data_IF_501519706039
#
_entry.id   IF_501519706039
#
_cell.length_a   1.000
_cell.length_b   1.000
_cell.length_c   1.000
_cell.angle_alpha   90.00
_cell.angle_beta   90.00
_cell.angle_gamma   90.00
#
_symmetry.space_group_name_H-M   'P 1'
#
loop_
_entity.id
_entity.type
_entity.pdbx_description
1 polymer ?
2 non-polymer ?
3 non-polymer ?
4 water ?
#
# COMPACT_ATOMS: atom_id res chain seq x y z
N UNK A 21 8.09 17.00 2.02
CA UNK A 21 8.22 15.56 2.12
C UNK A 21 6.85 14.91 2.38
N UNK A 22 5.81 15.74 2.50
CA UNK A 22 4.48 15.27 2.86
C UNK A 22 3.41 15.84 1.96
N UNK A 23 2.37 15.06 1.70
CA UNK A 23 1.21 15.58 0.99
C UNK A 23 0.04 15.70 1.97
N UNK A 24 -0.77 16.74 1.80
CA UNK A 24 -1.95 16.93 2.63
C UNK A 24 -3.16 16.17 2.07
N UNK A 25 -3.78 15.36 2.92
CA UNK A 25 -4.89 14.50 2.54
C UNK A 25 -6.21 15.25 2.62
N UNK A 26 -7.27 14.66 2.07
CA UNK A 26 -8.57 15.34 2.01
C UNK A 26 -9.29 15.43 3.37
N UNK A 27 -8.73 14.81 4.41
CA UNK A 27 -9.28 14.97 5.75
C UNK A 27 -8.38 15.91 6.60
N UNK A 28 -7.34 16.44 5.97
CA UNK A 28 -6.49 17.42 6.63
C UNK A 28 -5.21 16.89 7.24
N UNK A 29 -5.06 15.57 7.29
CA UNK A 29 -3.84 14.95 7.82
C UNK A 29 -2.75 14.96 6.74
N UNK A 30 -1.51 14.66 7.16
CA UNK A 30 -0.35 14.67 6.26
C UNK A 30 0.33 13.32 6.09
N UNK A 31 0.61 12.97 4.84
CA UNK A 31 1.23 11.70 4.49
C UNK A 31 2.58 11.92 3.82
N UNK A 32 3.66 11.41 4.43
CA UNK A 32 4.98 11.42 3.82
C UNK A 32 4.92 10.72 2.46
N UNK A 33 5.53 11.31 1.43
CA UNK A 33 5.36 10.84 0.06
C UNK A 33 6.19 9.60 -0.22
N UNK A 34 7.19 9.35 0.61
CA UNK A 34 7.91 8.06 0.54
C UNK A 34 7.47 7.16 1.68
N UNK A 35 7.19 5.90 1.37
CA UNK A 35 6.77 4.99 2.41
C UNK A 35 7.54 3.67 2.41
N UNK A 36 7.76 3.12 3.59
CA UNK A 36 8.44 1.84 3.71
C UNK A 36 7.47 0.66 3.71
N UNK A 37 7.59 -0.22 2.72
CA UNK A 37 6.78 -1.43 2.64
C UNK A 37 7.37 -2.58 3.46
N UNK A 38 6.54 -3.29 4.21
CA UNK A 38 7.01 -4.31 5.16
C UNK A 38 6.69 -5.75 4.78
N UNK A 39 5.93 -5.96 3.71
CA UNK A 39 5.57 -7.33 3.34
C UNK A 39 6.78 -8.09 2.85
N UNK A 40 6.88 -9.34 3.29
CA UNK A 40 7.91 -10.25 2.81
C UNK A 40 7.34 -11.66 2.68
N UNK A 41 7.83 -12.42 1.70
CA UNK A 41 7.43 -13.83 1.52
C UNK A 41 7.50 -14.62 2.83
N UNK A 42 6.71 -15.68 2.93
CA UNK A 42 6.61 -16.45 4.17
C UNK A 42 7.97 -16.96 4.66
N UNK A 43 8.79 -17.47 3.75
CA UNK A 43 10.10 -18.02 4.07
C UNK A 43 10.96 -17.11 4.96
N UNK A 44 10.67 -15.81 4.91
CA UNK A 44 11.44 -14.86 5.72
C UNK A 44 10.93 -14.80 7.17
N UNK A 45 11.85 -15.06 8.12
CA UNK A 45 11.56 -15.00 9.55
C UNK A 45 10.99 -13.63 9.96
N UNK A 46 10.07 -13.61 10.93
CA UNK A 46 9.40 -12.36 11.33
C UNK A 46 10.36 -11.37 11.96
N UNK A 47 11.41 -11.89 12.59
CA UNK A 47 12.47 -11.08 13.18
C UNK A 47 13.09 -10.09 12.20
N UNK A 48 13.06 -10.43 10.90
CA UNK A 48 13.61 -9.54 9.86
C UNK A 48 12.76 -8.29 9.65
N UNK A 49 11.45 -8.43 9.82
CA UNK A 49 10.56 -7.29 9.67
C UNK A 49 10.84 -6.27 10.75
N UNK A 50 11.21 -6.75 11.94
CA UNK A 50 11.55 -5.88 13.06
C UNK A 50 12.87 -5.15 12.78
N UNK A 51 13.88 -5.91 12.38
CA UNK A 51 15.18 -5.31 12.08
C UNK A 51 15.09 -4.35 10.88
N UNK A 52 14.36 -4.76 9.85
CA UNK A 52 14.20 -3.96 8.63
C UNK A 52 13.48 -2.63 8.88
N UNK A 53 12.43 -2.65 9.68
CA UNK A 53 11.70 -1.41 9.98
C UNK A 53 12.53 -0.46 10.83
N UNK A 54 13.31 -1.00 11.77
CA UNK A 54 14.24 -0.17 12.53
C UNK A 54 15.25 0.52 11.59
N UNK A 55 15.82 -0.25 10.67
CA UNK A 55 16.79 0.33 9.74
C UNK A 55 16.12 1.39 8.88
N UNK A 56 14.89 1.11 8.47
CA UNK A 56 14.19 2.03 7.59
C UNK A 56 14.02 3.38 8.28
N UNK A 57 13.60 3.35 9.54
CA UNK A 57 13.39 4.56 10.31
C UNK A 57 14.71 5.30 10.50
N UNK A 58 15.77 4.55 10.79
CA UNK A 58 17.09 5.14 11.00
C UNK A 58 17.61 5.79 9.73
N UNK A 59 17.24 5.23 8.58
CA UNK A 59 17.67 5.76 7.29
C UNK A 59 16.83 6.97 6.84
N UNK A 60 15.68 7.18 7.46
CA UNK A 60 14.91 8.37 7.14
C UNK A 60 13.44 8.17 6.85
N UNK A 61 13.01 6.92 6.67
CA UNK A 61 11.60 6.61 6.46
C UNK A 61 10.76 7.04 7.65
N UNK A 62 9.62 7.69 7.36
CA UNK A 62 8.71 8.14 8.40
C UNK A 62 7.32 7.56 8.16
N UNK A 63 7.15 7.02 6.97
CA UNK A 63 5.91 6.41 6.54
C UNK A 63 6.10 4.89 6.46
N UNK A 64 5.38 4.16 7.31
CA UNK A 64 5.48 2.69 7.39
C UNK A 64 4.17 2.01 6.95
N UNK A 65 4.25 1.12 5.96
CA UNK A 65 3.06 0.46 5.44
C UNK A 65 3.04 -1.01 5.82
N UNK A 66 1.99 -1.44 6.50
CA UNK A 66 1.80 -2.85 6.75
C UNK A 66 0.32 -3.24 6.67
N UNK A 67 -0.03 -4.37 7.27
CA UNK A 67 -1.36 -4.95 7.12
C UNK A 67 -1.54 -6.17 8.03
N UNK A 68 -2.77 -6.41 8.46
CA UNK A 68 -3.07 -7.62 9.20
C UNK A 68 -2.65 -8.85 8.39
N UNK A 69 -2.95 -8.85 7.10
CA UNK A 69 -2.54 -9.95 6.24
C UNK A 69 -1.06 -10.31 6.34
N UNK A 70 -0.19 -9.33 6.58
CA UNK A 70 1.25 -9.59 6.48
C UNK A 70 1.79 -10.35 7.70
N UNK A 71 1.00 -10.41 8.76
CA UNK A 71 1.37 -11.18 9.94
C UNK A 71 2.69 -10.72 10.57
N UNK A 72 2.92 -9.42 10.55
CA UNK A 72 4.14 -8.85 11.10
C UNK A 72 3.91 -7.62 12.00
N UNK A 73 2.66 -7.35 12.36
CA UNK A 73 2.37 -6.07 13.00
C UNK A 73 2.96 -5.99 14.42
N UNK A 74 3.16 -7.14 15.04
CA UNK A 74 3.85 -7.21 16.31
C UNK A 74 5.30 -6.74 16.16
N UNK A 75 5.99 -7.27 15.15
CA UNK A 75 7.36 -6.91 14.82
C UNK A 75 7.47 -5.43 14.37
N UNK A 76 6.52 -4.98 13.55
CA UNK A 76 6.58 -3.65 12.99
C UNK A 76 6.27 -2.63 14.08
N UNK A 77 5.38 -2.98 15.01
CA UNK A 77 5.06 -2.12 16.13
C UNK A 77 6.24 -1.96 17.08
N UNK A 78 6.90 -3.08 17.37
CA UNK A 78 8.09 -3.09 18.21
C UNK A 78 9.21 -2.24 17.61
N UNK A 79 9.42 -2.33 16.29
CA UNK A 79 10.45 -1.51 15.66
C UNK A 79 10.15 -0.02 15.82
N UNK A 80 8.90 0.37 15.54
CA UNK A 80 8.43 1.74 15.75
C UNK A 80 8.61 2.18 17.20
N UNK A 81 8.16 1.35 18.14
CA UNK A 81 8.20 1.74 19.54
C UNK A 81 9.62 1.74 20.08
N UNK A 82 10.48 0.90 19.52
CA UNK A 82 11.85 0.90 19.97
C UNK A 82 12.57 2.16 19.46
N UNK A 83 12.18 2.64 18.27
CA UNK A 83 12.81 3.86 17.76
C UNK A 83 12.25 5.09 18.46
N UNK A 84 11.09 4.93 19.10
CA UNK A 84 10.59 5.97 19.99
C UNK A 84 11.35 5.93 21.31
N UNK A 85 11.59 4.72 21.81
CA UNK A 85 12.26 4.53 23.10
C UNK A 85 13.70 5.05 23.09
N UNK A 86 14.45 4.80 22.02
CA UNK A 86 15.83 5.25 21.97
C UNK A 86 15.93 6.73 21.63
N UNK A 87 14.78 7.39 21.51
CA UNK A 87 14.72 8.83 21.28
C UNK A 87 14.94 9.30 19.85
N UNK A 88 14.94 8.39 18.89
CA UNK A 88 15.12 8.78 17.48
C UNK A 88 13.94 9.55 16.90
N UNK A 89 12.72 9.18 17.31
CA UNK A 89 11.51 9.77 16.75
C UNK A 89 10.44 9.86 17.82
N UNK A 90 9.48 10.76 17.60
CA UNK A 90 8.25 10.75 18.39
C UNK A 90 7.19 9.98 17.60
N UNK A 91 6.12 9.55 18.27
CA UNK A 91 5.02 8.87 17.60
C UNK A 91 4.49 9.72 16.44
N UNK A 92 4.33 11.01 16.69
CA UNK A 92 3.83 11.98 15.70
C UNK A 92 4.69 12.13 14.45
N UNK A 93 5.95 11.73 14.55
CA UNK A 93 6.85 11.75 13.40
C UNK A 93 6.64 10.55 12.51
N UNK A 94 5.85 9.60 12.98
CA UNK A 94 5.68 8.33 12.26
C UNK A 94 4.27 8.23 11.68
N UNK A 95 4.20 7.86 10.42
CA UNK A 95 2.92 7.62 9.77
C UNK A 95 2.81 6.12 9.52
N UNK A 96 1.98 5.46 10.32
CA UNK A 96 1.80 4.01 10.19
C UNK A 96 0.46 3.59 9.58
N UNK A 97 0.53 2.75 8.56
CA UNK A 97 -0.66 2.22 7.89
C UNK A 97 -0.93 0.76 8.27
N UNK A 98 -2.16 0.47 8.65
CA UNK A 98 -2.61 -0.91 8.70
C UNK A 98 -3.76 -1.10 7.70
N UNK A 99 -4.19 -2.34 7.53
CA UNK A 99 -5.27 -2.65 6.61
C UNK A 99 -6.19 -3.74 7.15
N UNK A 100 -7.49 -3.53 6.93
CA UNK A 100 -8.50 -4.52 7.25
C UNK A 100 -8.54 -5.61 6.17
N UNK A 101 -8.33 -6.87 6.58
CA UNK A 101 -8.34 -7.96 5.61
C UNK A 101 -9.76 -8.43 5.30
N UNK A 102 -9.88 -9.13 4.17
CA UNK A 102 -11.18 -9.51 3.60
C UNK A 102 -12.03 -10.42 4.48
N UNK A 103 -11.43 -11.03 5.49
CA UNK A 103 -12.18 -11.88 6.40
C UNK A 103 -12.86 -11.10 7.53
N UNK A 104 -12.83 -9.79 7.46
CA UNK A 104 -13.51 -8.93 8.45
C UNK A 104 -14.23 -7.76 7.77
N UNK A 105 -14.72 -7.99 6.55
CA UNK A 105 -15.47 -6.94 5.88
C UNK A 105 -16.80 -6.70 6.56
N UNK A 106 -17.34 -7.70 7.23
CA UNK A 106 -18.64 -7.54 7.87
C UNK A 106 -18.57 -6.42 8.90
N UNK A 107 -19.52 -5.49 8.85
CA UNK A 107 -19.49 -4.25 9.64
C UNK A 107 -19.19 -4.49 11.10
N UNK A 108 -19.84 -5.48 11.70
CA UNK A 108 -19.65 -5.77 13.12
C UNK A 108 -18.23 -6.28 13.44
N UNK A 109 -17.46 -6.62 12.42
CA UNK A 109 -16.15 -7.23 12.65
C UNK A 109 -15.00 -6.27 12.30
N UNK A 110 -15.33 -5.11 11.76
CA UNK A 110 -14.31 -4.13 11.35
C UNK A 110 -13.51 -3.60 12.54
N UNK A 111 -14.21 -3.17 13.58
CA UNK A 111 -13.53 -2.60 14.74
C UNK A 111 -12.73 -3.65 15.50
N UNK A 112 -13.32 -4.85 15.72
CA UNK A 112 -12.50 -5.89 16.37
C UNK A 112 -11.22 -6.15 15.59
N UNK A 113 -11.26 -6.00 14.26
CA UNK A 113 -10.07 -6.23 13.46
C UNK A 113 -9.03 -5.13 13.67
N UNK A 114 -9.46 -3.88 13.65
CA UNK A 114 -8.54 -2.78 13.92
C UNK A 114 -7.96 -2.86 15.33
N UNK A 115 -8.82 -3.19 16.29
CA UNK A 115 -8.40 -3.31 17.67
C UNK A 115 -7.39 -4.43 17.88
N UNK A 116 -7.56 -5.52 17.14
CA UNK A 116 -6.62 -6.63 17.18
C UNK A 116 -5.24 -6.19 16.67
N UNK A 117 -5.23 -5.48 15.53
CA UNK A 117 -4.02 -4.88 15.00
C UNK A 117 -3.34 -3.96 16.02
N UNK A 118 -4.12 -3.08 16.64
CA UNK A 118 -3.60 -2.17 17.66
C UNK A 118 -3.03 -2.97 18.83
N UNK A 119 -3.67 -4.08 19.18
CA UNK A 119 -3.15 -4.90 20.26
C UNK A 119 -1.79 -5.51 19.86
N UNK A 120 -1.73 -6.14 18.68
CA UNK A 120 -0.47 -6.65 18.15
C UNK A 120 0.63 -5.58 18.06
N UNK A 121 0.24 -4.40 17.58
CA UNK A 121 1.16 -3.28 17.46
C UNK A 121 1.58 -2.75 18.83
N UNK A 122 0.65 -2.81 19.79
CA UNK A 122 0.79 -2.06 21.04
C UNK A 122 0.90 -0.59 20.72
N UNK A 123 0.08 -0.13 19.77
CA UNK A 123 -0.07 1.28 19.47
C UNK A 123 -1.49 1.72 19.82
N UNK A 124 -1.65 3.00 20.09
CA UNK A 124 -2.96 3.54 20.45
C UNK A 124 -3.84 3.81 19.24
N UNK A 125 -3.22 4.14 18.11
CA UNK A 125 -3.96 4.39 16.87
C UNK A 125 -3.11 4.04 15.66
N UNK A 126 -3.74 3.85 14.50
CA UNK A 126 -2.97 3.80 13.27
C UNK A 126 -3.21 5.14 12.62
N UNK A 127 -2.27 5.59 11.80
CA UNK A 127 -2.47 6.84 11.07
C UNK A 127 -3.40 6.62 9.89
N UNK A 128 -3.54 5.38 9.46
CA UNK A 128 -4.27 5.09 8.25
C UNK A 128 -4.77 3.66 8.27
N UNK A 129 -6.08 3.51 8.07
CA UNK A 129 -6.68 2.18 7.98
C UNK A 129 -7.34 2.03 6.61
N UNK A 130 -6.96 0.98 5.90
CA UNK A 130 -7.52 0.74 4.57
C UNK A 130 -8.35 -0.51 4.49
N UNK A 131 -9.42 -0.46 3.71
CA UNK A 131 -9.98 -1.71 3.21
C UNK A 131 -8.91 -2.27 2.24
N UNK A 132 -8.36 -3.43 2.61
CA UNK A 132 -7.22 -3.98 1.90
C UNK A 132 -7.54 -4.40 0.46
N UNK A 133 -8.69 -5.05 0.28
CA UNK A 133 -9.08 -5.62 -1.02
C UNK A 133 -10.60 -5.78 -1.04
N UNK A 134 -11.26 -5.45 -2.16
CA UNK A 134 -12.74 -5.40 -2.17
C UNK A 134 -13.51 -6.73 -2.23
N UNK A 135 -12.84 -7.86 -2.41
CA UNK A 135 -13.58 -9.14 -2.42
C UNK A 135 -13.61 -9.75 -1.01
N UNK A 136 -14.79 -10.04 -0.49
CA UNK A 136 -14.88 -10.54 0.89
C UNK A 136 -14.75 -12.07 0.96
N UNK A 137 -14.12 -12.57 2.00
CA UNK A 137 -14.06 -14.02 2.21
C UNK A 137 -14.67 -14.36 3.57
N UNK A 138 -15.03 -15.62 3.76
CA UNK A 138 -15.72 -16.07 4.98
C UNK A 138 -15.01 -15.62 6.25
N UNK A 139 -15.78 -15.07 7.21
CA UNK A 139 -15.26 -14.65 8.51
C UNK A 139 -14.57 -15.80 9.25
N UNK A 140 -13.40 -15.54 9.81
CA UNK A 140 -12.64 -16.55 10.52
C UNK A 140 -11.17 -16.20 10.54
N UNK A 141 -10.39 -16.96 11.30
CA UNK A 141 -8.96 -16.71 11.43
C UNK A 141 -8.22 -16.93 10.11
N UNK A 142 -8.68 -17.89 9.32
CA UNK A 142 -8.03 -18.16 8.04
C UNK A 142 -8.19 -16.98 7.08
N UNK A 143 -7.07 -16.49 6.54
CA UNK A 143 -7.13 -15.29 5.70
C UNK A 143 -7.48 -15.65 4.25
N UNK A 144 -7.20 -16.89 3.86
CA UNK A 144 -7.69 -17.41 2.59
C UNK A 144 -8.44 -18.72 2.78
N UNK A 145 -9.68 -18.65 3.31
CA UNK A 145 -10.45 -19.87 3.60
C UNK A 145 -10.87 -20.56 2.31
N UNK A 146 -10.75 -21.89 2.27
CA UNK A 146 -11.11 -22.64 1.06
C UNK A 146 -12.01 -23.85 1.39
N UNK A 147 -12.75 -24.34 0.39
CA UNK A 147 -13.51 -25.58 0.57
C UNK A 147 -12.63 -26.80 0.27
N UNK A 148 -13.24 -27.98 0.26
CA UNK A 148 -12.52 -29.23 0.03
C UNK A 148 -11.89 -29.30 -1.37
N UNK A 149 -12.53 -28.66 -2.35
CA UNK A 149 -11.98 -28.60 -3.70
C UNK A 149 -10.93 -27.48 -3.84
N UNK A 150 -10.48 -26.95 -2.71
CA UNK A 150 -9.52 -25.86 -2.71
C UNK A 150 -10.10 -24.61 -3.33
N UNK A 151 -11.42 -24.45 -3.22
CA UNK A 151 -12.02 -23.23 -3.72
C UNK A 151 -12.19 -22.23 -2.58
N UNK A 152 -11.94 -20.96 -2.86
CA UNK A 152 -12.09 -19.91 -1.87
C UNK A 152 -13.53 -19.80 -1.40
N UNK A 153 -13.68 -19.67 -0.09
CA UNK A 153 -14.98 -19.51 0.53
C UNK A 153 -15.33 -18.02 0.63
N UNK A 154 -15.95 -17.51 -0.42
CA UNK A 154 -16.26 -16.09 -0.48
C UNK A 154 -17.42 -15.72 0.43
N UNK A 155 -17.47 -14.45 0.79
CA UNK A 155 -18.53 -13.93 1.64
C UNK A 155 -19.30 -12.89 0.86
N UNK A 156 -20.44 -12.49 1.38
CA UNK A 156 -21.25 -11.50 0.69
C UNK A 156 -21.47 -10.31 1.60
N UNK A 157 -20.82 -9.21 1.24
CA UNK A 157 -20.87 -8.02 2.05
C UNK A 157 -21.00 -6.77 1.21
N UNK A 158 -21.83 -5.86 1.71
CA UNK A 158 -21.96 -4.54 1.17
C UNK A 158 -20.81 -3.68 1.69
N UNK A 159 -19.83 -3.44 0.81
CA UNK A 159 -18.65 -2.64 1.13
C UNK A 159 -19.00 -1.23 1.61
N UNK A 160 -20.18 -0.74 1.25
CA UNK A 160 -20.67 0.52 1.80
C UNK A 160 -20.93 0.39 3.30
N UNK A 161 -21.46 -0.75 3.71
CA UNK A 161 -21.68 -1.01 5.11
C UNK A 161 -20.31 -1.13 5.78
N UNK A 162 -19.38 -1.80 5.12
CA UNK A 162 -18.02 -1.89 5.62
C UNK A 162 -17.41 -0.50 5.83
N UNK A 163 -17.61 0.40 4.87
CA UNK A 163 -17.02 1.73 4.96
C UNK A 163 -17.58 2.53 6.16
N UNK A 164 -18.86 2.34 6.45
CA UNK A 164 -19.48 3.04 7.57
C UNK A 164 -18.86 2.59 8.89
N UNK A 165 -18.61 1.29 8.99
CA UNK A 165 -17.88 0.73 10.12
C UNK A 165 -16.46 1.29 10.18
N UNK A 166 -15.82 1.40 9.01
CA UNK A 166 -14.49 2.00 8.94
C UNK A 166 -14.56 3.47 9.35
N UNK A 167 -15.60 4.17 8.95
CA UNK A 167 -15.75 5.56 9.37
C UNK A 167 -15.84 5.71 10.91
N UNK A 168 -16.59 4.84 11.57
CA UNK A 168 -16.67 4.88 13.05
C UNK A 168 -15.31 4.73 13.71
N UNK A 169 -14.40 4.00 13.07
CA UNK A 169 -13.06 3.86 13.61
C UNK A 169 -12.34 5.21 13.63
N UNK A 170 -12.58 6.05 12.62
CA UNK A 170 -12.03 7.41 12.63
C UNK A 170 -12.72 8.26 13.72
N UNK A 171 -14.05 8.18 13.82
CA UNK A 171 -14.82 8.81 14.92
C UNK A 171 -14.28 8.47 16.30
N UNK A 172 -13.84 7.21 16.45
CA UNK A 172 -13.36 6.73 17.74
C UNK A 172 -11.89 7.07 17.95
N UNK A 173 -11.23 7.57 16.92
CA UNK A 173 -9.84 8.01 17.02
C UNK A 173 -8.83 6.87 16.91
N UNK A 174 -9.32 5.67 16.62
CA UNK A 174 -8.47 4.49 16.46
C UNK A 174 -7.62 4.59 15.19
N UNK A 175 -8.17 5.21 14.17
CA UNK A 175 -7.46 5.52 12.93
C UNK A 175 -7.59 7.01 12.65
N UNK A 176 -6.48 7.67 12.36
CA UNK A 176 -6.54 9.11 12.09
C UNK A 176 -7.17 9.36 10.71
N UNK A 177 -6.80 8.53 9.75
CA UNK A 177 -7.35 8.64 8.40
C UNK A 177 -7.80 7.26 7.95
N UNK A 178 -8.67 7.24 6.95
CA UNK A 178 -9.16 5.99 6.41
C UNK A 178 -9.12 6.04 4.90
N UNK A 179 -8.98 4.89 4.27
CA UNK A 179 -8.87 4.83 2.83
C UNK A 179 -9.09 3.43 2.30
N UNK A 180 -8.80 3.24 1.01
CA UNK A 180 -8.99 1.93 0.40
C UNK A 180 -7.79 1.52 -0.44
N UNK A 181 -7.79 0.25 -0.84
CA UNK A 181 -6.71 -0.32 -1.60
C UNK A 181 -7.30 -1.28 -2.65
N UNK A 182 -6.74 -1.26 -3.86
CA UNK A 182 -7.21 -2.13 -4.96
C UNK A 182 -8.66 -1.89 -5.37
N UNK A 183 -9.16 -0.68 -5.20
CA UNK A 183 -10.48 -0.29 -5.70
C UNK A 183 -10.34 0.22 -7.14
N UNK A 184 -11.29 -0.13 -8.01
CA UNK A 184 -11.36 0.48 -9.34
C UNK A 184 -12.23 1.73 -9.28
N UNK A 185 -12.34 2.44 -10.41
CA UNK A 185 -13.10 3.69 -10.44
C UNK A 185 -14.55 3.53 -9.93
N UNK A 186 -15.26 2.49 -10.39
CA UNK A 186 -16.65 2.30 -9.99
C UNK A 186 -16.81 2.04 -8.50
N UNK A 187 -15.85 1.32 -7.94
CA UNK A 187 -15.87 1.04 -6.50
C UNK A 187 -15.60 2.33 -5.70
N UNK A 188 -14.68 3.16 -6.20
CA UNK A 188 -14.47 4.48 -5.58
C UNK A 188 -15.78 5.29 -5.64
N UNK A 189 -16.41 5.32 -6.81
CA UNK A 189 -17.66 6.05 -6.98
C UNK A 189 -18.76 5.53 -6.04
N UNK A 190 -18.80 4.21 -5.81
CA UNK A 190 -19.76 3.61 -4.90
C UNK A 190 -19.67 4.19 -3.49
N UNK A 191 -18.45 4.30 -2.98
CA UNK A 191 -18.19 4.97 -1.72
C UNK A 191 -18.47 6.48 -1.80
N UNK A 192 -17.86 7.14 -2.80
CA UNK A 192 -17.92 8.59 -2.94
C UNK A 192 -19.34 9.12 -2.97
N UNK A 193 -20.23 8.40 -3.66
CA UNK A 193 -21.59 8.86 -3.89
C UNK A 193 -22.60 8.23 -2.94
N UNK A 194 -22.07 7.55 -1.93
CA UNK A 194 -22.91 6.85 -0.98
C UNK A 194 -23.69 7.84 -0.11
N UNK A 195 -25.00 7.60 0.05
CA UNK A 195 -25.83 8.44 0.92
C UNK A 195 -25.27 8.51 2.35
N UNK A 196 -25.20 9.72 2.89
CA UNK A 196 -24.74 9.94 4.26
C UNK A 196 -23.26 9.70 4.48
N UNK A 197 -22.47 9.76 3.41
CA UNK A 197 -21.02 9.63 3.52
C UNK A 197 -20.46 10.61 4.55
N UNK A 198 -19.68 10.10 5.51
CA UNK A 198 -18.98 10.98 6.46
C UNK A 198 -17.58 11.34 5.99
N UNK A 199 -16.83 10.34 5.53
CA UNK A 199 -15.44 10.56 5.14
C UNK A 199 -15.14 9.93 3.79
N UNK A 200 -14.53 10.71 2.91
CA UNK A 200 -13.99 10.17 1.68
C UNK A 200 -12.77 9.35 2.04
N UNK A 201 -12.48 8.32 1.24
CA UNK A 201 -11.16 7.70 1.32
C UNK A 201 -10.09 8.75 1.08
N UNK A 202 -9.02 8.74 1.87
CA UNK A 202 -7.93 9.70 1.69
C UNK A 202 -7.00 9.23 0.58
N UNK A 203 -7.10 7.95 0.23
CA UNK A 203 -6.17 7.35 -0.71
C UNK A 203 -6.71 6.07 -1.31
N UNK A 204 -6.08 5.66 -2.40
CA UNK A 204 -6.33 4.36 -3.01
C UNK A 204 -4.97 3.73 -3.25
N UNK A 205 -4.60 2.77 -2.40
CA UNK A 205 -3.31 2.11 -2.55
C UNK A 205 -3.42 1.05 -3.65
N UNK A 206 -2.67 1.24 -4.75
CA UNK A 206 -2.76 0.32 -5.88
C UNK A 206 -1.39 0.06 -6.49
N UNK A 207 -1.32 -1.00 -7.29
CA UNK A 207 -0.12 -1.29 -8.07
C UNK A 207 0.19 -0.13 -9.01
N UNK A 208 1.42 0.36 -8.96
CA UNK A 208 1.82 1.43 -9.85
C UNK A 208 3.30 1.47 -10.08
N UNK A 209 3.69 1.39 -11.35
CA UNK A 209 5.09 1.41 -11.75
C UNK A 209 5.17 1.72 -13.24
N UNK A 210 6.37 1.99 -13.77
CA UNK A 210 6.43 2.43 -15.17
C UNK A 210 5.83 1.43 -16.18
N UNK A 211 5.66 0.16 -15.81
CA UNK A 211 5.04 -0.79 -16.74
C UNK A 211 3.51 -0.80 -16.62
N UNK A 212 3.01 -0.23 -15.53
CA UNK A 212 1.57 -0.08 -15.31
C UNK A 212 1.31 1.22 -14.56
N UNK A 213 1.28 2.35 -15.27
CA UNK A 213 1.37 3.64 -14.57
C UNK A 213 0.03 4.26 -14.14
N UNK A 214 -1.08 3.56 -14.37
CA UNK A 214 -2.36 3.93 -13.75
C UNK A 214 -2.83 5.34 -14.11
N UNK A 215 -2.41 5.86 -15.26
CA UNK A 215 -2.74 7.23 -15.66
C UNK A 215 -4.23 7.57 -15.49
N UNK A 216 -5.11 6.74 -16.05
CA UNK A 216 -6.55 7.01 -15.95
C UNK A 216 -7.05 6.95 -14.49
N UNK A 217 -6.66 5.92 -13.75
CA UNK A 217 -7.04 5.82 -12.36
C UNK A 217 -6.41 6.97 -11.57
N UNK A 218 -5.19 7.34 -11.93
CA UNK A 218 -4.53 8.47 -11.28
C UNK A 218 -5.29 9.76 -11.56
N UNK A 219 -5.65 10.01 -12.82
CA UNK A 219 -6.45 11.20 -13.12
C UNK A 219 -7.78 11.16 -12.36
N UNK A 220 -8.43 10.02 -12.30
CA UNK A 220 -9.68 9.97 -11.57
C UNK A 220 -9.51 10.32 -10.10
N UNK A 221 -8.48 9.74 -9.47
CA UNK A 221 -8.22 9.96 -8.05
C UNK A 221 -7.93 11.42 -7.74
N UNK A 222 -7.04 12.04 -8.53
CA UNK A 222 -6.76 13.45 -8.35
C UNK A 222 -8.06 14.30 -8.39
N UNK A 223 -8.93 14.01 -9.37
CA UNK A 223 -10.16 14.78 -9.54
C UNK A 223 -11.05 14.73 -8.29
N UNK A 224 -10.92 13.68 -7.49
CA UNK A 224 -11.73 13.53 -6.28
C UNK A 224 -10.94 13.80 -5.00
N UNK A 225 -9.70 14.28 -5.14
CA UNK A 225 -8.85 14.55 -3.98
C UNK A 225 -8.42 13.27 -3.26
N UNK A 226 -8.26 12.21 -4.01
CA UNK A 226 -7.76 10.98 -3.46
C UNK A 226 -6.31 10.81 -3.85
N UNK A 227 -5.45 10.58 -2.87
CA UNK A 227 -4.07 10.26 -3.15
C UNK A 227 -3.92 8.83 -3.72
N UNK A 228 -3.15 8.68 -4.77
CA UNK A 228 -2.80 7.34 -5.23
C UNK A 228 -1.51 6.92 -4.55
N UNK A 229 -1.52 5.76 -3.90
CA UNK A 229 -0.31 5.22 -3.28
C UNK A 229 0.20 3.99 -4.07
N UNK A 230 1.42 4.10 -4.59
CA UNK A 230 1.92 3.08 -5.50
C UNK A 230 2.59 1.94 -4.75
N UNK A 231 2.06 0.74 -4.88
CA UNK A 231 2.77 -0.40 -4.36
C UNK A 231 3.36 -1.17 -5.52
N UNK A 232 4.35 -2.01 -5.21
CA UNK A 232 5.13 -2.73 -6.21
C UNK A 232 5.78 -1.73 -7.17
N UNK A 233 6.25 -0.62 -6.61
CA UNK A 233 6.83 0.46 -7.39
C UNK A 233 8.11 0.06 -8.10
N UNK A 234 8.79 -0.96 -7.60
CA UNK A 234 10.05 -1.40 -8.19
C UNK A 234 9.90 -2.65 -9.05
N UNK A 235 8.65 -3.03 -9.34
CA UNK A 235 8.40 -4.23 -10.11
C UNK A 235 7.98 -5.41 -9.23
N UNK A 236 7.74 -5.13 -7.95
CA UNK A 236 7.17 -6.09 -6.99
C UNK A 236 8.14 -7.16 -6.51
N UNK A 237 7.70 -7.90 -5.50
CA UNK A 237 8.46 -9.00 -4.89
C UNK A 237 8.73 -10.15 -5.87
N UNK A 238 7.90 -10.26 -6.90
CA UNK A 238 8.05 -11.33 -7.87
C UNK A 238 7.96 -12.72 -7.22
N UNK A 239 7.24 -12.81 -6.09
CA UNK A 239 7.10 -14.08 -5.37
C UNK A 239 6.31 -15.11 -6.18
N UNK A 240 6.86 -16.32 -6.30
CA UNK A 240 6.12 -17.41 -6.91
C UNK A 240 5.27 -18.11 -5.85
N UNK A 241 4.08 -18.59 -6.25
CA UNK A 241 3.60 -18.65 -7.64
C UNK A 241 2.90 -17.37 -8.09
N UNK A 242 2.77 -16.41 -7.17
CA UNK A 242 1.96 -15.21 -7.39
C UNK A 242 2.33 -14.40 -8.64
N UNK A 243 3.57 -14.56 -9.12
CA UNK A 243 4.07 -13.69 -10.18
C UNK A 243 4.92 -14.47 -11.19
N UNK A 244 4.61 -14.30 -12.47
CA UNK A 244 5.31 -14.99 -13.54
C UNK A 244 6.79 -14.60 -13.62
N UNK A 245 7.69 -15.58 -13.50
CA UNK A 245 9.13 -15.27 -13.60
C UNK A 245 9.50 -14.82 -15.02
N UNK A 246 8.60 -14.99 -15.98
CA UNK A 246 8.86 -14.55 -17.35
C UNK A 246 8.45 -13.10 -17.58
N UNK A 247 7.76 -12.52 -16.59
CA UNK A 247 7.37 -11.12 -16.67
C UNK A 247 8.63 -10.26 -16.66
N UNK A 248 8.56 -9.13 -17.37
CA UNK A 248 9.74 -8.27 -17.44
C UNK A 248 10.19 -7.86 -16.03
N UNK A 249 11.50 -7.81 -15.83
CA UNK A 249 12.10 -7.31 -14.59
C UNK A 249 12.26 -5.79 -14.69
N UNK A 250 11.39 -5.06 -13.99
CA UNK A 250 11.39 -3.60 -14.05
C UNK A 250 12.79 -2.98 -13.84
N UNK A 251 13.53 -3.45 -12.84
CA UNK A 251 14.83 -2.84 -12.53
C UNK A 251 15.91 -3.18 -13.56
N UNK A 252 15.59 -4.05 -14.53
CA UNK A 252 16.51 -4.33 -15.62
C UNK A 252 16.09 -3.59 -16.89
N UNK A 253 15.16 -2.65 -16.76
CA UNK A 253 14.66 -1.89 -17.90
C UNK A 253 15.74 -0.99 -18.53
N UNK A 254 15.88 -1.07 -19.86
CA UNK A 254 16.84 -0.26 -20.62
C UNK A 254 16.78 1.22 -20.29
N UNK A 255 15.59 1.80 -20.29
CA UNK A 255 15.48 3.23 -20.06
C UNK A 255 15.80 3.62 -18.61
N UNK A 256 15.28 2.84 -17.67
CA UNK A 256 15.54 3.14 -16.26
C UNK A 256 17.04 3.04 -15.98
N UNK A 257 17.67 2.01 -16.51
CA UNK A 257 19.11 1.83 -16.30
C UNK A 257 19.93 2.94 -16.98
N UNK A 258 19.44 3.47 -18.09
CA UNK A 258 20.12 4.56 -18.80
C UNK A 258 19.99 5.85 -17.99
N UNK A 259 18.78 6.11 -17.51
CA UNK A 259 18.56 7.22 -16.60
C UNK A 259 19.38 7.06 -15.32
N UNK A 260 19.49 5.83 -14.84
CA UNK A 260 20.31 5.55 -13.67
C UNK A 260 21.77 5.95 -13.93
N UNK A 261 22.36 5.44 -15.01
CA UNK A 261 23.75 5.77 -15.37
C UNK A 261 23.93 7.28 -15.51
N UNK A 262 22.97 7.94 -16.16
CA UNK A 262 23.06 9.37 -16.42
C UNK A 262 23.04 10.20 -15.15
N UNK A 263 22.21 9.83 -14.19
CA UNK A 263 22.08 10.60 -12.96
C UNK A 263 22.97 10.07 -11.83
N UNK A 264 23.74 9.03 -12.14
CA UNK A 264 24.54 8.34 -11.14
C UNK A 264 23.68 7.87 -9.97
N UNK A 265 22.47 7.41 -10.29
CA UNK A 265 21.59 6.81 -9.30
C UNK A 265 21.41 5.34 -9.66
N UNK A 266 20.24 4.78 -9.40
CA UNK A 266 19.92 3.39 -9.75
C UNK A 266 18.54 3.31 -10.39
N UNK A 267 18.25 2.20 -11.08
CA UNK A 267 16.92 2.04 -11.66
C UNK A 267 15.80 2.17 -10.61
N UNK A 268 16.01 1.58 -9.43
CA UNK A 268 15.06 1.71 -8.33
C UNK A 268 14.75 3.17 -8.03
N UNK A 269 15.80 3.97 -7.87
CA UNK A 269 15.63 5.39 -7.57
C UNK A 269 14.94 6.15 -8.70
N UNK A 270 15.15 5.73 -9.94
CA UNK A 270 14.49 6.37 -11.05
C UNK A 270 12.99 6.09 -10.98
N UNK A 271 12.65 4.82 -10.81
CA UNK A 271 11.27 4.38 -10.67
C UNK A 271 10.56 5.11 -9.53
N UNK A 272 11.25 5.28 -8.41
CA UNK A 272 10.65 5.96 -7.25
C UNK A 272 10.45 7.46 -7.55
N UNK A 273 11.43 8.07 -8.20
CA UNK A 273 11.40 9.50 -8.47
C UNK A 273 10.28 9.84 -9.41
N UNK A 274 10.07 8.95 -10.38
CA UNK A 274 8.99 9.07 -11.35
C UNK A 274 7.62 9.24 -10.69
N UNK A 275 7.33 8.38 -9.72
CA UNK A 275 6.07 8.49 -9.01
C UNK A 275 5.97 9.82 -8.27
N UNK A 276 7.05 10.24 -7.61
CA UNK A 276 7.01 11.49 -6.87
C UNK A 276 6.70 12.68 -7.77
N UNK A 277 7.35 12.77 -8.93
CA UNK A 277 7.22 13.97 -9.77
C UNK A 277 5.91 13.98 -10.53
N UNK A 278 5.19 12.87 -10.49
CA UNK A 278 3.85 12.84 -11.07
C UNK A 278 2.78 12.81 -9.97
N UNK A 279 3.14 13.26 -8.77
CA UNK A 279 2.17 13.41 -7.70
C UNK A 279 1.65 12.14 -7.05
N UNK A 280 2.43 11.05 -7.12
CA UNK A 280 2.03 9.79 -6.50
C UNK A 280 2.87 9.53 -5.23
N UNK A 281 2.21 9.12 -4.16
CA UNK A 281 2.91 8.68 -2.96
C UNK A 281 3.44 7.28 -3.26
N UNK A 282 4.70 7.02 -2.92
CA UNK A 282 5.31 5.79 -3.37
C UNK A 282 5.91 4.93 -2.25
N UNK A 283 5.57 3.65 -2.30
CA UNK A 283 6.01 2.67 -1.33
C UNK A 283 7.24 1.96 -1.87
N UNK A 284 8.10 1.50 -0.98
CA UNK A 284 9.26 0.73 -1.37
C UNK A 284 9.64 -0.24 -0.25
N UNK A 285 9.56 -1.53 -0.55
CA UNK A 285 9.99 -2.56 0.40
C UNK A 285 11.45 -2.95 0.18
N UNK A 286 12.16 -3.17 1.27
CA UNK A 286 13.46 -3.81 1.23
C UNK A 286 13.84 -4.28 2.62
N UNK A 287 14.38 -5.49 2.72
CA UNK A 287 14.90 -6.01 3.98
C UNK A 287 16.42 -6.02 3.97
N UNK A 288 17.00 -5.32 3.00
CA UNK A 288 18.44 -5.22 2.85
C UNK A 288 18.91 -3.84 3.28
N UNK A 289 19.89 -3.78 4.17
CA UNK A 289 20.33 -2.47 4.70
C UNK A 289 20.76 -1.49 3.62
N UNK A 290 21.59 -1.94 2.68
CA UNK A 290 22.07 -1.07 1.62
C UNK A 290 20.93 -0.49 0.77
N UNK A 291 19.96 -1.32 0.39
CA UNK A 291 18.91 -0.82 -0.47
C UNK A 291 17.93 0.06 0.32
N UNK A 292 17.70 -0.29 1.58
CA UNK A 292 16.89 0.54 2.45
C UNK A 292 17.44 1.98 2.50
N UNK A 293 18.74 2.11 2.74
CA UNK A 293 19.41 3.42 2.76
C UNK A 293 19.43 4.07 1.39
N UNK A 294 19.59 3.27 0.35
CA UNK A 294 19.57 3.77 -1.02
C UNK A 294 18.24 4.43 -1.37
N UNK A 295 17.15 3.75 -1.06
CA UNK A 295 15.82 4.19 -1.47
C UNK A 295 15.39 5.57 -0.95
N UNK A 296 15.85 5.98 0.23
CA UNK A 296 15.50 7.31 0.71
C UNK A 296 16.20 8.42 -0.09
N UNK A 297 17.19 8.04 -0.89
CA UNK A 297 17.94 9.02 -1.67
C UNK A 297 17.08 9.58 -2.80
N UNK A 298 15.86 9.07 -2.90
CA UNK A 298 14.91 9.54 -3.90
C UNK A 298 14.74 11.06 -3.84
N UNK A 299 15.07 11.66 -2.69
CA UNK A 299 14.90 13.10 -2.52
C UNK A 299 16.07 13.95 -2.99
N UNK A 300 17.17 13.31 -3.38
CA UNK A 300 18.42 14.02 -3.68
C UNK A 300 18.54 14.56 -5.11
N UNK A 301 17.64 14.18 -6.00
CA UNK A 301 17.77 14.57 -7.41
C UNK A 301 16.42 14.71 -8.09
N UNK A 302 16.39 15.23 -9.31
CA UNK A 302 15.15 15.28 -10.06
C UNK A 302 15.29 14.92 -11.55
N UNK A 303 14.22 14.35 -12.09
CA UNK A 303 14.13 14.05 -13.50
C UNK A 303 13.67 15.29 -14.25
N UNK A 304 14.07 15.39 -15.52
CA UNK A 304 13.59 16.47 -16.40
C UNK A 304 12.26 16.05 -17.02
N UNK A 305 11.56 17.02 -17.61
CA UNK A 305 10.30 16.75 -18.28
C UNK A 305 10.46 15.71 -19.36
N UNK A 306 11.57 15.76 -20.08
CA UNK A 306 11.83 14.84 -21.17
C UNK A 306 12.07 13.42 -20.67
N UNK A 307 12.77 13.29 -19.56
CA UNK A 307 12.97 12.00 -18.91
C UNK A 307 11.61 11.45 -18.41
N UNK A 308 10.82 12.33 -17.78
CA UNK A 308 9.49 11.93 -17.31
C UNK A 308 8.66 11.39 -18.47
N UNK A 309 8.68 12.09 -19.60
CA UNK A 309 7.97 11.63 -20.78
C UNK A 309 8.45 10.22 -21.22
N UNK A 310 9.76 10.04 -21.21
CA UNK A 310 10.37 8.78 -21.65
C UNK A 310 9.97 7.62 -20.73
N UNK A 311 9.81 7.91 -19.45
CA UNK A 311 9.36 6.90 -18.50
C UNK A 311 7.87 6.59 -18.74
N UNK A 312 7.12 7.62 -19.13
CA UNK A 312 5.71 7.47 -19.51
C UNK A 312 5.59 6.45 -20.65
N UNK A 313 6.56 6.44 -21.55
CA UNK A 313 6.52 5.52 -22.69
C UNK A 313 6.62 4.07 -22.29
N UNK A 314 7.15 3.83 -21.09
CA UNK A 314 7.37 2.46 -20.65
C UNK A 314 6.09 1.66 -20.44
N UNK A 315 4.96 2.34 -20.28
CA UNK A 315 3.68 1.69 -19.90
C UNK A 315 3.31 0.46 -20.75
N UNK A 316 2.99 -0.65 -20.10
CA UNK A 316 2.70 -1.89 -20.82
C UNK A 316 1.30 -2.41 -20.49
N UNK A 317 0.65 -1.76 -19.54
CA UNK A 317 -0.68 -2.17 -19.07
C UNK A 317 -0.73 -3.64 -18.71
N UNK A 318 0.23 -4.09 -17.92
CA UNK A 318 0.22 -5.46 -17.42
C UNK A 318 0.64 -5.45 -15.94
N UNK A 319 -0.17 -6.10 -15.09
CA UNK A 319 0.05 -6.14 -13.65
C UNK A 319 0.91 -7.31 -13.18
N UNK A 320 1.73 -7.06 -12.16
CA UNK A 320 2.44 -8.14 -11.48
C UNK A 320 1.51 -8.88 -10.50
N UNK A 321 0.50 -8.17 -10.00
CA UNK A 321 -0.39 -8.74 -8.99
C UNK A 321 -1.83 -8.73 -9.48
N UNK A 322 -2.31 -9.89 -9.92
CA UNK A 322 -3.65 -10.00 -10.48
C UNK A 322 -4.62 -10.64 -9.49
N UNK A 323 -4.06 -11.45 -8.59
CA UNK A 323 -4.85 -12.24 -7.63
C UNK A 323 -5.98 -13.00 -8.29
N UNK A 324 -5.64 -13.83 -9.28
CA UNK A 324 -6.63 -14.59 -10.02
C UNK A 324 -7.53 -15.41 -9.13
N UNK A 325 -7.01 -15.83 -7.99
CA UNK A 325 -7.74 -16.72 -7.08
C UNK A 325 -8.96 -15.99 -6.50
N UNK A 326 -8.92 -14.66 -6.52
CA UNK A 326 -10.06 -13.86 -6.07
C UNK A 326 -11.00 -13.43 -7.19
N UNK A 327 -10.72 -13.86 -8.41
CA UNK A 327 -11.58 -13.54 -9.53
C UNK A 327 -12.83 -14.43 -9.53
N UNK A 328 -13.94 -13.86 -9.99
CA UNK A 328 -15.22 -14.57 -9.99
C UNK A 328 -16.31 -13.71 -9.40
N UNK A 329 -16.21 -13.43 -8.09
CA UNK A 329 -17.14 -12.57 -7.36
C UNK A 329 -17.29 -11.20 -8.01
N UNK A 330 -18.45 -10.55 -7.82
CA UNK A 330 -18.76 -9.25 -8.43
C UNK A 330 -17.83 -8.10 -7.99
N UNK A 331 -17.10 -8.26 -6.89
CA UNK A 331 -16.21 -7.19 -6.46
C UNK A 331 -14.76 -7.32 -6.95
N UNK A 332 -14.49 -8.30 -7.80
CA UNK A 332 -13.12 -8.45 -8.29
C UNK A 332 -12.76 -7.22 -9.12
N UNK A 333 -11.77 -6.46 -8.65
CA UNK A 333 -11.56 -5.09 -9.12
C UNK A 333 -10.84 -4.94 -10.48
N UNK A 334 -10.16 -5.98 -10.95
CA UNK A 334 -9.25 -5.77 -12.08
C UNK A 334 -9.81 -6.12 -13.46
N UNK A 335 -11.11 -6.40 -13.53
CA UNK A 335 -11.76 -6.70 -14.81
C UNK A 335 -12.18 -5.44 -15.57
N UNK A 336 -12.57 -4.39 -14.85
CA UNK A 336 -12.85 -3.10 -15.49
C UNK A 336 -11.57 -2.57 -16.09
N UNK A 337 -11.70 -1.71 -17.11
CA UNK A 337 -10.55 -1.05 -17.73
C UNK A 337 -9.68 -0.39 -16.66
N UNK A 338 -10.34 0.24 -15.69
CA UNK A 338 -9.68 0.87 -14.54
C UNK A 338 -10.73 1.28 -13.53
X LIG B 1 8.52 -3.52 -4.41
X LIG B 1 8.59 -2.42 -3.43
X LIG B 1 8.09 -3.07 -5.81
X LIG B 1 9.94 -4.28 -4.61
X LIG B 1 10.32 -5.26 -3.62
X LIG B 1 11.53 -5.99 -4.13
X LIG B 1 12.49 -5.04 -4.65
X LIG B 1 12.26 -6.80 -3.07
X LIG B 1 12.62 -8.08 -3.58
X LIG B 1 13.52 -5.98 -2.77
X LIG B 1 14.62 -6.84 -2.39
X LIG B 1 13.77 -5.24 -4.07
X LIG B 1 14.41 -3.95 -3.92
X LIG B 1 14.13 -3.00 -2.96
X LIG B 1 14.84 -1.90 -3.07
X LIG B 1 15.65 -2.14 -4.16
X LIG B 1 16.69 -1.40 -4.74
X LIG B 1 17.07 -0.18 -4.31
X LIG B 1 17.37 -1.96 -5.77
X LIG B 1 17.00 -3.17 -6.19
X LIG B 1 16.03 -3.97 -5.73
X LIG B 1 15.40 -3.40 -4.70
X LIG B 1 7.62 -4.74 -3.92
X LIG B 1 6.30 -5.15 -3.12
X LIG B 1 6.69 -5.85 -1.88
X LIG B 1 5.42 -5.86 -4.08
X LIG B 1 5.66 -3.75 -2.73
X LIG B 1 6.13 -3.02 -1.58
X LIG B 1 5.07 -2.91 -0.51
X LIG B 1 3.80 -2.46 -1.05
X LIG B 1 4.71 -4.18 0.26
X LIG B 1 5.69 -4.51 1.23
X LIG B 1 3.39 -3.76 0.89
X LIG B 1 3.58 -2.87 1.99
X LIG B 1 2.75 -2.98 -0.26
X LIG B 1 1.83 -3.84 -1.14
X LIG B 1 0.52 -3.66 -0.95
X LIG B 1 -0.40 -4.38 -1.70
X LIG B 1 -1.88 -4.14 -1.54
X LIG B 1 -2.30 -3.22 -0.78
X LIG B 1 -2.71 -4.89 -2.26
X LIG B 1 0.08 -5.28 -2.64
X LIG B 1 1.43 -5.44 -2.82
X LIG B 1 2.31 -4.70 -2.06
X LIG B 1 15.29 -6.68 -0.96
X LIG B 1 14.26 -6.80 0.14
X LIG B 1 16.33 -7.79 -0.91
X LIG B 1 16.05 -5.32 -0.96
X LIG C 1 2.10 -12.94 -1.45
X LIG C 1 -3.04 -7.63 -0.85
X LIG C 1 -0.36 -11.56 -2.27
X LIG C 1 -0.29 -12.53 -1.12
X LIG C 1 -0.48 -10.12 -1.77
X LIG C 1 0.91 -13.05 -0.77
X LIG C 1 0.90 -11.72 -3.12
X LIG C 1 0.51 -8.15 -0.85
X LIG C 1 0.66 -9.39 -1.43
X LIG C 1 2.03 -12.31 -2.67
X LIG C 1 -1.19 -13.06 -0.12
X LIG C 1 -0.54 -13.81 0.76
X LIG C 1 1.75 -7.41 -0.57
X LIG C 1 3.19 -12.47 -3.32
X LIG C 1 -1.74 -9.56 -1.57
X LIG C 1 -1.86 -8.30 -0.98
X LIG C 1 -0.73 -7.60 -0.57
X LIG C 1 0.77 -13.82 0.38
X LIG C 1 -4.21 -8.21 -1.42
X LIG C 1 -3.44 -13.42 -1.21
X LIG C 1 -2.67 -12.84 -0.03
X LIG C 1 0.86 -11.23 -4.46
X LIG C 1 -0.90 -6.49 0.18
X LIG C 1 2.75 -7.66 -1.23
X LIG C 1 1.73 -6.55 0.30
X LIG C 1 0.87 -10.84 -5.52
X LIG C 1 -4.95 -13.05 -1.22
X LIG C 1 -1.21 -11.80 -2.90
X LIG C 1 1.64 -9.82 -1.64
X LIG C 1 4.00 -12.92 -2.90
X LIG C 1 3.29 -12.14 -4.27
X LIG C 1 -2.61 -10.12 -1.89
X LIG C 1 1.48 -14.33 0.89
X LIG C 1 -5.10 -7.58 -1.32
X LIG C 1 -4.42 -9.21 -1.03
X LIG C 1 -3.95 -8.28 -2.48
X LIG C 1 -3.32 -14.50 -1.23
X LIG C 1 -2.98 -13.09 -2.14
X LIG C 1 -2.85 -11.77 0.05
X LIG C 1 -3.06 -13.26 0.89
X LIG C 1 -0.05 -6.35 0.68
X LIG C 1 -5.45 -13.42 -0.33
X LIG C 1 -5.47 -13.47 -2.07
X LIG C 1 -5.11 -11.98 -1.25
#
# INVERSE_FOLDING_TARGET
>A
MSYYHHHHHHEGVRTMDSKYQCVKLNDGHFMPVLGFGTYAPAEVPKSKALEATKLAIEAGFRHIDSAHLYNNEEQVGLAIRSKIADGSVKREDIFYTSKLWCNSHRPELVRPALERSLKNLQLDYVDLYLIHFPVSVKPGEEVIPKDENGKILFDTVDLCATWEAVEKCKDAGLAKSIGVSNFNRRQLEMILNKPGLKYKPVCNQVECHPYFNQRKLLDFCKSKDIVLVAYSALGSHREEPWVDPNSPVLLEDPVLCALAKKHKRTPALIALRYQLQRGVVVLAKSYNEQRIRQNVQVFEFQLTSEEMKAIDGLNRNVRYLTLDIFAGPPNYPFSDEY
>B hetero
1 NAP PA O1A O2A O5B C5B C4B O4B C3B O3B C2B O2B C1B N9A C8A N7A C5A C6A N6A N1A C2A N3A C4A O3 PN O1N O2N O5D C5D C4D O4D C3D O3D C2D O2D C1D N1N C2N C3N C7N O7N N7N C4N C5N C6N P2B O1X O2X O3X
>C hetero
1 9S0 O1 O2 C11 C12 C13 C14 C15 C19 C18 C17 C16 N7 N8 N9 C20 C21 C22 N6 C26 C25 C24 C23 O3 O4 O5 N10 C27 H5 H6 H3 H4 H7 H2 H13 H14 H12 H11 H10 H9 H8 H1 H15 H16 H17
#
